data_IF_706524885231
#
_entry.id   IF_706524885231
#
_cell.length_a   1.000
_cell.length_b   1.000
_cell.length_c   1.000
_cell.angle_alpha   90.00
_cell.angle_beta   90.00
_cell.angle_gamma   90.00
#
_symmetry.space_group_name_H-M   'P 1'
#
loop_
_entity.id
_entity.type
_entity.pdbx_description
1 polymer ?
#
# COMPACT_ATOMS: atom_id res chain seq x y z
N UNK A 1 -30.24 13.95 37.23
CA UNK A 1 -28.87 13.31 36.81
C UNK A 1 -28.62 13.84 35.43
N UNK A 2 -27.56 14.54 35.05
CA UNK A 2 -27.11 14.68 33.70
C UNK A 2 -26.16 13.20 33.80
N UNK A 3 -26.18 12.40 32.96
CA UNK A 3 -25.01 11.31 32.28
C UNK A 3 -23.87 11.62 31.52
N UNK A 4 -22.88 11.83 32.52
CA UNK A 4 -21.54 11.47 32.05
C UNK A 4 -20.96 11.41 30.80
N UNK A 5 -21.52 12.26 29.87
CA UNK A 5 -21.07 12.56 28.51
C UNK A 5 -19.64 13.57 27.94
N UNK A 6 -19.03 14.61 29.04
CA UNK A 6 -18.37 15.34 28.86
C UNK A 6 -16.44 14.79 29.36
N UNK A 7 -16.46 13.88 30.37
CA UNK A 7 -15.31 13.04 30.78
C UNK A 7 -14.44 12.30 29.70
N UNK A 8 -15.08 11.65 29.04
CA UNK A 8 -14.47 11.27 27.66
C UNK A 8 -13.66 12.01 27.05
N UNK A 9 -14.44 12.95 26.01
CA UNK A 9 -14.11 13.91 25.35
C UNK A 9 -13.25 14.86 25.99
N UNK A 10 -12.57 15.19 27.11
CA UNK A 10 -11.80 15.99 27.68
C UNK A 10 -10.53 15.08 27.54
N UNK A 11 -10.55 13.69 28.40
CA UNK A 11 -9.84 12.19 28.55
C UNK A 11 -9.04 12.48 27.08
N UNK A 12 -9.88 12.37 26.20
CA UNK A 12 -9.70 11.89 24.42
C UNK A 12 -8.25 13.33 24.22
N UNK A 13 -9.52 14.44 24.26
CA UNK A 13 -8.27 15.88 24.21
C UNK A 13 -7.13 16.31 24.55
N UNK A 14 -7.03 15.72 25.98
CA UNK A 14 -6.11 16.07 26.76
C UNK A 14 -5.03 15.08 26.63
N UNK A 15 -5.11 13.43 25.90
CA UNK A 15 -4.26 12.58 25.74
C UNK A 15 -3.36 13.28 24.24
N UNK A 16 -4.55 13.82 23.61
CA UNK A 16 -3.65 14.04 22.20
C UNK A 16 -2.95 15.49 22.76
N UNK A 17 -3.03 16.27 23.52
CA UNK A 17 -2.23 17.61 24.09
C UNK A 17 -0.79 16.93 24.32
N UNK A 18 -0.59 15.82 25.05
CA UNK A 18 0.29 15.56 26.20
C UNK A 18 0.86 14.08 24.85
N UNK A 19 1.69 15.28 23.43
CA UNK A 19 2.48 14.68 22.69
C UNK A 19 2.91 13.47 22.28
N UNK A 20 2.14 12.28 21.22
CA UNK A 20 2.49 11.13 21.57
C UNK A 20 4.09 11.01 20.60
N UNK A 21 4.68 11.25 21.68
CA UNK A 21 6.28 10.93 21.78
C UNK A 21 6.11 9.76 21.12
N UNK A 22 7.24 9.77 19.87
CA UNK A 22 7.24 9.17 18.90
C UNK A 22 6.95 7.08 19.00
N UNK A 23 5.98 6.46 19.68
CA UNK A 23 6.20 5.62 19.52
C UNK A 23 6.93 3.95 18.71
N UNK A 24 7.33 4.67 17.98
CA UNK A 24 8.38 3.63 17.43
C UNK A 24 9.34 5.08 17.22
N UNK A 25 10.94 4.70 18.28
CA UNK A 25 12.18 5.47 17.61
C UNK A 25 13.40 4.22 17.51
N UNK A 26 14.53 4.71 17.17
CA UNK A 26 15.50 3.69 16.90
C UNK A 26 15.99 3.02 18.44
N UNK A 27 15.51 3.11 19.30
CA UNK A 27 15.49 2.42 20.64
C UNK A 27 14.42 1.31 20.75
N UNK A 28 13.35 1.51 20.35
CA UNK A 28 11.97 0.05 20.11
C UNK A 28 12.43 -0.20 19.13
N UNK A 29 13.30 -0.49 18.15
CA UNK A 29 12.85 -1.16 16.97
C UNK A 29 14.51 -2.47 17.13
N UNK A 30 15.55 -1.18 17.58
CA UNK A 30 16.65 -2.08 18.33
C UNK A 30 16.14 -3.10 19.37
N UNK A 31 14.88 -3.23 20.67
CA UNK A 31 14.66 -4.07 21.29
C UNK A 31 13.67 -4.81 20.73
N UNK A 32 12.99 -4.63 19.83
CA UNK A 32 12.50 -5.78 18.92
C UNK A 32 13.25 -6.78 17.97
N UNK A 33 14.56 -5.89 17.44
CA UNK A 33 15.91 -7.02 16.93
C UNK A 33 16.29 -7.90 17.71
N UNK A 34 16.76 -7.44 18.94
CA UNK A 34 17.11 -8.11 19.99
C UNK A 34 16.31 -9.17 20.61
N UNK A 35 15.16 -8.78 20.91
CA UNK A 35 14.11 -9.97 21.07
C UNK A 35 14.12 -10.75 20.42
N UNK A 36 13.50 -10.18 19.24
CA UNK A 36 13.89 -11.42 18.11
C UNK A 36 14.73 -12.64 17.98
N UNK A 37 16.28 -11.89 17.89
CA UNK A 37 17.27 -12.59 17.74
C UNK A 37 17.40 -13.71 19.08
N UNK A 38 16.77 -13.40 20.44
CA UNK A 38 16.88 -14.32 21.29
C UNK A 38 16.07 -15.61 21.14
N UNK A 39 14.76 -15.21 20.47
CA UNK A 39 13.55 -15.97 20.01
C UNK A 39 14.15 -17.07 19.20
N UNK A 40 14.61 -16.74 18.08
CA UNK A 40 14.58 -17.48 16.61
C UNK A 40 15.85 -18.40 17.23
N UNK A 41 17.17 -17.39 17.63
CA UNK A 41 18.52 -18.23 18.05
C UNK A 41 19.55 -18.45 16.67
N UNK A 42 19.18 -18.21 15.58
CA UNK A 42 19.74 -18.77 14.15
C UNK A 42 21.40 -18.32 14.69
N UNK A 43 22.37 -18.70 14.03
CA UNK A 43 23.55 -18.45 14.10
C UNK A 43 23.56 -17.42 12.89
N UNK A 44 25.50 -17.14 13.03
CA UNK A 44 25.91 -15.99 12.06
C UNK A 44 25.56 -16.35 10.39
N UNK A 45 25.84 -17.84 10.20
CA UNK A 45 25.78 -18.57 9.12
C UNK A 45 24.36 -18.54 8.33
N UNK A 46 23.55 -19.05 9.30
CA UNK A 46 21.55 -18.94 9.38
C UNK A 46 21.42 -17.87 8.61
N UNK A 47 22.07 -16.54 9.24
CA UNK A 47 21.60 -15.70 8.88
C UNK A 47 21.96 -15.09 7.28
N UNK A 48 23.44 -15.28 7.39
CA UNK A 48 23.89 -15.30 6.13
C UNK A 48 23.34 -16.36 4.99
N UNK A 49 23.09 -17.62 4.82
CA UNK A 49 22.71 -18.25 3.89
C UNK A 49 21.12 -17.99 3.44
N UNK A 50 20.17 -17.54 4.89
CA UNK A 50 18.82 -17.07 4.78
C UNK A 50 18.89 -15.61 3.49
N UNK A 51 19.72 -14.53 4.04
CA UNK A 51 20.03 -13.56 3.20
C UNK A 51 20.55 -14.27 1.42
N UNK A 52 21.02 -14.93 1.53
CA UNK A 52 21.69 -15.45 0.25
C UNK A 52 20.41 -16.30 -1.06
N UNK A 53 19.60 -17.12 -0.09
CA UNK A 53 18.59 -17.57 -0.63
C UNK A 53 17.54 -16.42 -1.03
N UNK A 54 16.74 -15.67 0.21
CA UNK A 54 16.48 -14.39 -0.21
C UNK A 54 16.71 -13.53 -1.51
N UNK A 55 17.98 -13.38 -1.52
CA UNK A 55 17.91 -12.74 -2.91
C UNK A 55 17.86 -13.47 -4.28
N UNK A 56 18.25 -14.56 -4.02
CA UNK A 56 18.40 -15.57 -4.93
C UNK A 56 16.45 -16.22 -5.53
N UNK A 57 15.91 -15.80 -4.70
CA UNK A 57 14.05 -16.48 -5.00
C UNK A 57 13.42 -15.45 -5.11
N UNK A 58 12.17 -15.11 -5.98
CA UNK A 58 11.47 -14.58 -6.29
C UNK A 58 10.28 -14.37 -4.88
N UNK A 59 10.40 -13.23 -4.33
CA UNK A 59 9.36 -12.94 -3.31
C UNK A 59 8.29 -11.92 -3.89
N UNK A 60 7.18 -12.97 -3.87
CA UNK A 60 6.09 -12.00 -4.36
C UNK A 60 4.68 -11.96 -3.24
N UNK A 61 4.90 -10.81 -2.48
CA UNK A 61 3.69 -10.21 -1.66
C UNK A 61 2.30 -10.48 -2.28
N UNK A 62 1.49 -10.91 -1.94
CA UNK A 62 0.08 -11.41 -2.71
C UNK A 62 -0.72 -10.02 -2.47
N UNK A 63 -0.37 -9.02 -1.18
CA UNK A 63 -1.21 -8.05 -0.62
C UNK A 63 -0.28 -7.10 -0.12
N UNK A 64 0.11 -5.89 -0.84
CA UNK A 64 0.94 -4.67 -0.21
C UNK A 64 0.57 -3.50 -1.22
N UNK A 65 0.91 -2.53 -0.72
CA UNK A 65 1.03 -1.37 -1.50
C UNK A 65 2.18 -0.79 -1.36
N UNK A 66 2.78 -0.22 -2.62
CA UNK A 66 4.08 0.47 -2.70
C UNK A 66 4.65 0.63 -1.48
N UNK A 67 6.14 1.01 -1.49
CA UNK A 67 6.37 2.05 -0.43
C UNK A 67 5.78 3.56 -0.64
N UNK A 68 5.59 4.52 0.76
CA UNK A 68 4.74 5.44 0.35
C UNK A 68 6.15 6.45 1.20
N UNK A 69 7.02 7.30 0.64
CA UNK A 69 7.75 8.12 1.11
C UNK A 69 6.57 9.65 1.62
N UNK A 70 7.02 9.96 2.86
CA UNK A 70 6.10 10.98 3.43
C UNK A 70 7.49 12.58 3.24
N UNK A 71 6.38 13.27 2.45
CA UNK A 71 7.06 14.82 1.94
C UNK A 71 6.76 15.93 3.28
N UNK A 72 7.66 16.42 3.20
CA UNK A 72 6.54 17.70 4.77
C UNK A 72 5.58 18.22 4.11
N UNK A 73 5.83 18.87 3.16
CA UNK A 73 4.12 19.49 2.50
C UNK A 73 3.21 18.17 2.53
N UNK A 74 3.53 16.77 1.90
CA UNK A 74 2.32 15.86 2.17
C UNK A 74 2.05 15.77 3.53
N UNK A 75 3.16 15.51 4.21
CA UNK A 75 2.36 15.11 6.21
C UNK A 75 1.88 16.50 6.61
N UNK A 76 2.20 17.63 6.00
CA UNK A 76 1.34 18.71 6.07
C UNK A 76 0.09 19.11 5.71
N UNK A 77 -0.32 18.44 4.74
CA UNK A 77 -1.64 18.37 3.61
C UNK A 77 -2.46 17.39 4.63
N UNK A 78 -1.77 15.74 4.80
CA UNK A 78 -2.58 15.40 5.64
C UNK A 78 -2.98 15.40 7.31
N UNK A 79 -2.40 16.39 7.46
CA UNK A 79 -2.76 16.85 8.95
C UNK A 79 -3.85 17.88 9.12
N UNK A 80 -3.93 18.90 8.11
CA UNK A 80 -4.60 19.50 7.54
C UNK A 80 -6.37 19.22 7.06
N UNK A 81 -5.97 17.76 6.63
CA UNK A 81 -7.57 17.07 5.80
C UNK A 81 -7.82 16.31 7.56
N UNK A 82 -7.31 15.70 7.95
CA UNK A 82 -7.46 15.36 9.60
C UNK A 82 -8.01 15.92 10.40
N UNK A 83 -7.78 17.30 10.45
CA UNK A 83 -8.44 18.09 11.41
C UNK A 83 -9.35 19.31 11.09
N UNK A 84 -9.71 18.88 9.95
CA UNK A 84 -10.85 19.21 8.91
C UNK A 84 -11.83 18.14 8.87
N UNK A 85 -11.55 17.20 9.75
CA UNK A 85 -12.40 15.95 10.13
C UNK A 85 -12.78 14.92 8.40
N UNK A 86 -11.84 15.03 7.22
CA UNK A 86 -11.98 14.50 6.19
C UNK A 86 -11.95 13.19 6.82
N UNK A 87 -12.46 12.11 5.66
CA UNK A 87 -12.42 11.01 6.28
C UNK A 87 -11.43 10.22 5.29
N UNK A 88 -10.58 9.14 6.16
CA UNK A 88 -9.35 9.10 5.88
C UNK A 88 -9.49 8.11 4.46
N UNK A 89 -10.13 7.65 4.22
CA UNK A 89 -10.57 6.88 3.12
C UNK A 89 -10.36 7.92 1.54
N UNK A 90 -11.03 8.75 1.99
CA UNK A 90 -10.82 10.34 0.82
C UNK A 90 -9.14 10.52 0.74
N UNK A 91 -8.58 10.64 1.77
CA UNK A 91 -6.91 10.94 1.98
C UNK A 91 -5.88 10.99 0.76
N UNK A 92 -6.41 10.09 0.16
CA UNK A 92 -5.29 9.36 -1.08
C UNK A 92 -5.88 10.08 -2.30
N UNK A 93 -7.10 10.47 -2.37
CA UNK A 93 -7.41 11.10 -3.85
C UNK A 93 -7.35 12.76 -3.21
N UNK A 94 -7.21 13.10 -2.14
CA UNK A 94 -6.86 14.62 -1.73
C UNK A 94 -5.76 15.03 -1.80
N UNK A 95 -4.68 13.88 -1.70
CA UNK A 95 -3.31 14.20 -2.15
C UNK A 95 -2.57 13.34 -3.39
N UNK A 96 -3.29 13.12 -4.28
CA UNK A 96 -2.99 12.57 -5.02
C UNK A 96 -2.06 13.25 -5.73
N UNK A 97 -2.28 14.46 -6.53
CA UNK A 97 -1.12 15.61 -6.70
C UNK A 97 -0.08 15.89 -6.43
N UNK A 98 0.10 15.83 -5.25
CA UNK A 98 1.07 16.28 -4.06
C UNK A 98 1.84 14.72 -4.78
N UNK A 99 1.54 13.59 -4.41
CA UNK A 99 2.42 12.37 -4.61
C UNK A 99 3.20 12.44 -5.91
N UNK A 100 2.27 12.56 -7.11
CA UNK A 100 2.60 12.47 -8.07
C UNK A 100 3.58 13.40 -8.92
N UNK A 101 4.14 15.24 -8.04
CA UNK A 101 4.67 15.76 -7.82
C UNK A 101 5.77 15.35 -7.50
N UNK A 102 5.86 14.25 -6.16
CA UNK A 102 7.76 13.73 -5.60
C UNK A 102 7.95 13.19 -6.37
N UNK A 103 7.27 12.17 -7.07
CA UNK A 103 8.14 11.05 -8.19
C UNK A 103 8.88 11.58 -9.24
N UNK A 104 8.88 13.35 -9.55
CA UNK A 104 10.05 13.93 -10.47
C UNK A 104 10.94 14.66 -9.32
N UNK A 105 11.13 14.51 -7.77
CA UNK A 105 12.14 14.90 -7.07
C UNK A 105 13.07 13.74 -7.09
N UNK A 106 14.24 13.87 -6.77
CA UNK A 106 15.00 13.10 -6.48
C UNK A 106 15.25 12.35 -4.99
N UNK A 107 15.39 12.57 -4.14
CA UNK A 107 15.13 12.33 -3.08
C UNK A 107 14.16 11.66 -2.81
N UNK A 108 13.16 11.63 -3.11
CA UNK A 108 12.02 10.89 -2.49
C UNK A 108 11.83 9.47 -3.83
N UNK A 109 12.65 9.84 -4.97
CA UNK A 109 13.16 8.65 -6.00
C UNK A 109 13.97 7.61 -5.24
N UNK A 110 15.12 8.72 -4.62
CA UNK A 110 15.91 7.90 -3.38
C UNK A 110 15.45 7.08 -2.68
N UNK A 111 14.58 7.48 -1.83
CA UNK A 111 14.02 6.81 -0.36
C UNK A 111 13.10 6.21 -1.16
N UNK A 112 12.32 5.88 -2.23
CA UNK A 112 11.59 4.86 -2.57
C UNK A 112 12.03 4.08 -3.25
N UNK A 113 13.22 4.05 -3.82
CA UNK A 113 14.42 2.78 -4.08
C UNK A 113 15.29 2.28 -3.27
N UNK A 114 15.31 2.88 -2.11
CA UNK A 114 16.33 2.29 -1.03
C UNK A 114 14.71 1.62 -0.14
N UNK A 115 14.17 1.94 -0.05
CA UNK A 115 12.58 0.86 0.84
C UNK A 115 12.65 0.08 0.10
N UNK A 116 12.16 -0.12 -1.68
CA UNK A 116 12.48 -1.46 -2.20
C UNK A 116 13.53 -2.22 -2.35
N UNK A 117 15.21 -2.09 -2.45
CA UNK A 117 15.70 -2.89 -2.07
C UNK A 117 15.98 -3.42 -0.84
N UNK A 118 15.72 -2.48 0.37
CA UNK A 118 15.73 -2.88 2.01
C UNK A 118 14.54 -4.03 1.94
N UNK A 119 13.58 -3.86 1.36
CA UNK A 119 12.30 -5.09 1.67
C UNK A 119 12.51 -6.63 1.17
N UNK A 120 13.84 -6.23 -0.31
CA UNK A 120 13.77 -7.51 -0.61
C UNK A 120 12.78 -8.24 -1.90
N UNK A 121 11.52 -7.51 -1.54
CA UNK A 121 10.45 -7.96 -2.52
C UNK A 121 10.66 -7.65 -3.76
N UNK A 122 10.18 -8.85 -4.81
CA UNK A 122 10.29 -8.94 -5.72
C UNK A 122 9.13 -8.44 -6.95
N UNK A 123 8.21 -8.90 -6.45
CA UNK A 123 7.06 -8.64 -6.89
C UNK A 123 5.30 -8.21 -5.86
N UNK A 124 5.19 -6.93 -5.72
CA UNK A 124 4.33 -7.10 -5.32
C UNK A 124 2.14 -7.18 -6.27
N UNK A 125 1.19 -7.39 -5.39
CA UNK A 125 0.29 -7.46 -5.67
C UNK A 125 -0.51 -6.72 -5.04
N UNK A 126 -0.84 -5.54 -5.74
CA UNK A 126 -1.48 -3.70 -5.31
C UNK A 126 -2.86 -3.99 -5.43
N UNK A 127 -3.76 -3.25 -4.40
CA UNK A 127 -5.15 -3.30 -4.91
C UNK A 127 -5.42 -2.25 -5.48
N UNK A 128 -5.76 -2.32 -6.94
CA UNK A 128 -6.56 -0.81 -7.65
C UNK A 128 -7.98 -0.74 -6.75
N UNK A 129 -8.66 -1.73 -6.94
CA UNK A 129 -10.01 -1.69 -6.49
C UNK A 129 -10.21 -0.78 -5.68
N UNK A 130 -11.48 0.17 -5.79
CA UNK A 130 -11.99 1.61 -5.14
C UNK A 130 -13.32 1.51 -4.86
N UNK A 131 -14.10 2.33 -4.79
CA UNK A 131 -15.68 2.71 -4.44
C UNK A 131 -16.25 2.67 -5.78
N UNK A 132 -16.12 3.09 -7.07
CA UNK A 132 -16.57 2.75 -7.95
C UNK A 132 -15.82 2.46 -9.28
N UNK A 133 -16.38 2.14 -10.54
CA UNK A 133 -15.35 1.87 -11.62
C UNK A 133 -14.48 3.10 -12.39
N UNK A 134 -14.94 4.19 -12.18
CA UNK A 134 -14.11 5.63 -12.47
C UNK A 134 -13.34 5.96 -11.40
N UNK A 135 -13.63 5.71 -10.17
CA UNK A 135 -12.15 5.98 -9.14
C UNK A 135 -11.25 4.65 -9.01
N UNK A 136 -11.83 3.83 -10.03
CA UNK A 136 -11.12 2.59 -9.69
C UNK A 136 -10.00 2.67 -10.97
N UNK A 137 -9.93 3.43 -12.08
CA UNK A 137 -9.80 3.84 -13.56
C UNK A 137 -8.83 5.11 -13.18
N UNK A 138 -9.09 5.67 -12.22
CA UNK A 138 -8.16 6.91 -11.77
C UNK A 138 -7.24 6.30 -10.92
N UNK A 139 -7.16 5.26 -9.94
CA UNK A 139 -6.44 4.94 -9.48
C UNK A 139 -5.17 3.98 -10.11
N UNK A 140 -5.87 3.31 -11.28
CA UNK A 140 -5.02 2.64 -12.60
C UNK A 140 -4.14 3.62 -12.88
N UNK A 141 -4.79 4.53 -13.53
CA UNK A 141 -4.09 5.51 -14.16
C UNK A 141 -2.38 7.05 -13.33
N UNK A 142 -2.92 6.18 -11.87
CA UNK A 142 -2.10 7.48 -11.05
C UNK A 142 -1.16 6.38 -10.84
N UNK A 143 -1.30 4.97 -10.76
CA UNK A 143 -0.24 4.00 -10.52
C UNK A 143 0.49 3.57 -11.83
N UNK A 144 -0.22 3.58 -12.98
CA UNK A 144 0.50 3.36 -14.44
C UNK A 144 1.26 4.37 -14.76
N UNK A 145 1.03 6.18 -14.02
CA UNK A 145 1.97 7.02 -14.29
C UNK A 145 3.13 6.87 -13.47
N UNK A 146 3.18 6.35 -11.85
CA UNK A 146 4.52 6.21 -10.97
C UNK A 146 4.97 5.34 -11.99
N UNK A 147 4.78 4.20 -12.40
CA UNK A 147 5.26 2.77 -12.96
C UNK A 147 6.01 3.61 -14.64
N UNK A 148 5.64 4.10 -15.26
CA UNK A 148 5.90 4.86 -16.45
C UNK A 148 7.01 5.63 -16.18
N UNK A 149 6.93 6.54 -14.88
CA UNK A 149 8.20 7.79 -14.77
C UNK A 149 9.14 7.12 -13.85
N UNK A 150 8.59 6.38 -13.12
CA UNK A 150 10.11 5.36 -12.67
C UNK A 150 10.16 3.85 -13.41
N UNK A 151 10.31 4.08 -14.60
CA UNK A 151 10.56 2.74 -15.34
C UNK A 151 11.89 2.24 -15.55
N UNK A 152 12.76 2.78 -14.52
CA UNK A 152 14.35 1.90 -14.51
C UNK A 152 14.13 1.50 -13.20
N UNK A 153 13.31 1.54 -12.34
CA UNK A 153 12.82 1.06 -10.99
C UNK A 153 11.78 -0.19 -11.32
N UNK A 154 10.52 0.62 -11.65
CA UNK A 154 9.43 -0.26 -11.55
C UNK A 154 8.95 -1.15 -13.04
N UNK A 155 8.12 -2.31 -12.37
CA UNK A 155 7.47 -2.90 -13.94
C UNK A 155 6.36 -3.17 -13.68
N UNK A 156 5.13 -2.89 -14.30
CA UNK A 156 3.49 -3.26 -14.60
C UNK A 156 3.89 -4.98 -14.82
N UNK A 157 3.24 -5.77 -14.48
CA UNK A 157 3.53 -7.46 -14.86
C UNK A 157 2.52 -8.07 -15.16
N UNK A 158 2.02 -9.01 -15.79
CA UNK A 158 0.80 -9.67 -15.97
C UNK A 158 0.90 -11.09 -16.41
N UNK A 159 2.19 -11.77 -15.88
CA UNK A 159 2.45 -13.35 -16.19
C UNK A 159 3.45 -13.34 -14.36
N UNK A 160 3.70 -14.55 -14.80
CA UNK A 160 4.82 -15.44 -14.09
C UNK A 160 6.63 -14.79 -14.59
N UNK A 161 6.69 -14.82 -16.11
CA UNK A 161 7.64 -14.47 -16.58
C UNK A 161 8.19 -13.50 -16.78
N UNK A 162 6.93 -12.46 -16.94
CA UNK A 162 7.50 -10.89 -16.50
C UNK A 162 8.05 -10.60 -15.04
N UNK A 163 7.40 -10.84 -14.13
CA UNK A 163 8.05 -11.29 -13.11
C UNK A 163 9.89 -11.26 -12.99
N UNK A 164 10.02 -12.82 -13.63
CA UNK A 164 11.62 -13.31 -13.58
C UNK A 164 11.85 -12.40 -14.38
N UNK A 165 11.74 -11.99 -15.31
CA UNK A 165 12.28 -10.23 -16.17
C UNK A 165 12.90 -9.54 -15.46
N UNK A 166 11.68 -8.94 -14.50
CA UNK A 166 11.83 -7.85 -13.75
C UNK A 166 12.92 -8.31 -12.75
N UNK A 167 12.98 -9.07 -12.14
CA UNK A 167 14.46 -9.59 -10.95
C UNK A 167 15.55 -9.36 -11.40
N UNK A 168 15.34 -10.34 -12.70
CA UNK A 168 16.69 -10.23 -13.68
C UNK A 168 17.29 -8.91 -14.23
N UNK A 169 16.50 -8.40 -14.56
CA UNK A 169 16.95 -6.66 -14.98
C UNK A 169 16.91 -6.04 -13.58
N UNK A 170 16.98 -6.24 -12.59
CA UNK A 170 17.02 -5.41 -11.08
C UNK A 170 15.56 -4.36 -10.77
N UNK A 171 14.75 -4.72 -11.50
CA UNK A 171 13.34 -4.03 -10.97
C UNK A 171 12.27 -4.86 -10.65
N UNK A 172 11.90 -3.75 -9.42
CA UNK A 172 10.72 -4.32 -8.66
C UNK A 172 9.39 -4.44 -9.70
N UNK A 173 8.18 -5.69 -9.72
CA UNK A 173 7.29 -6.13 -10.30
C UNK A 173 6.02 -6.01 -9.71
N UNK A 174 5.29 -4.98 -10.03
CA UNK A 174 3.59 -4.86 -9.83
C UNK A 174 2.92 -5.32 -10.61
N UNK A 175 2.09 -6.14 -9.96
CA UNK A 175 0.66 -6.76 -10.44
C UNK A 175 -0.58 -6.17 -9.91
N UNK A 176 -1.56 -5.94 -10.80
CA UNK A 176 -2.71 -5.37 -10.21
C UNK A 176 -3.91 -6.12 -9.71
N UNK A 177 -4.54 -6.13 -8.75
CA UNK A 177 -5.56 -6.68 -8.35
C UNK A 177 -6.96 -6.00 -7.99
N UNK A 178 -7.94 -6.60 -7.54
CA UNK A 178 -9.06 -6.05 -7.14
C UNK A 178 -9.75 -6.53 -5.90
N UNK A 179 -9.77 -6.43 -4.67
CA UNK A 179 -10.39 -6.89 -3.21
C UNK A 179 -11.67 -6.95 -3.11
N UNK A 180 -12.70 -6.42 -3.70
CA UNK A 180 -13.98 -5.78 -3.76
C UNK A 180 -14.71 -6.00 -5.35
N UNK A 181 -15.94 -6.26 -4.87
CA UNK A 181 -16.82 -5.90 -6.44
C UNK A 181 -17.08 -4.66 -6.66
N UNK A 182 -17.33 -3.64 -5.80
CA UNK A 182 -17.37 -2.49 -5.85
C UNK A 182 -17.44 -1.68 -7.33
N UNK A 183 -15.98 -1.95 -8.02
CA UNK A 183 -15.70 -1.43 -9.16
C UNK A 183 -16.80 -1.91 -10.62
N UNK A 184 -16.84 -3.10 -10.34
CA UNK A 184 -18.00 -4.06 -10.98
C UNK A 184 -19.37 -3.82 -11.07
N UNK A 185 -19.53 -3.45 -9.75
CA UNK A 185 -21.31 -2.41 -9.41
C UNK A 185 -21.71 -3.67 -8.27
N UNK A 186 -22.93 -3.33 -8.19
CA UNK A 186 -23.49 -3.77 -6.60
C UNK A 186 -24.46 -4.76 -6.72
N UNK A 187 -24.38 -5.96 -7.55
CA UNK A 187 -25.37 -7.03 -8.33
C UNK A 187 -26.18 -6.46 -8.66
N UNK A 188 -26.68 -5.51 -9.54
CA UNK A 188 -27.75 -5.07 -10.17
C UNK A 188 -28.13 -4.89 -11.50
N UNK A 189 -27.08 -4.96 -12.49
CA UNK A 189 -26.64 -5.25 -13.67
C UNK A 189 -25.73 -5.84 -14.01
N UNK A 190 -26.21 -7.16 -14.24
CA UNK A 190 -25.30 -8.54 -14.69
C UNK A 190 -24.80 -8.63 -15.18
N UNK A 191 -25.10 -7.93 -16.49
CA UNK A 191 -24.42 -8.04 -17.93
C UNK A 191 -23.70 -6.14 -18.16
N UNK A 192 -24.22 -5.40 -17.52
CA UNK A 192 -22.87 -3.88 -17.35
C UNK A 192 -22.13 -4.36 -16.54
N UNK A 193 -22.08 -5.20 -15.17
CA UNK A 193 -21.08 -5.69 -14.22
C UNK A 193 -20.09 -6.61 -14.93
N UNK A 194 -20.00 -7.47 -16.01
CA UNK A 194 -19.65 -8.03 -16.18
C UNK A 194 -18.69 -7.46 -17.60
N UNK A 195 -19.35 -6.30 -18.20
CA UNK A 195 -18.83 -5.47 -19.20
C UNK A 195 -17.84 -4.92 -18.66
N UNK A 196 -17.87 -4.56 -16.93
CA UNK A 196 -16.89 -3.43 -16.20
C UNK A 196 -15.47 -4.38 -16.04
N UNK A 197 -16.04 -5.64 -15.60
CA UNK A 197 -15.11 -6.69 -15.47
C UNK A 197 -14.10 -7.12 -16.39
N UNK A 198 -14.61 -7.06 -17.72
CA UNK A 198 -13.91 -7.37 -19.01
C UNK A 198 -13.03 -6.10 -19.53
N UNK A 199 -13.56 -4.35 -18.77
CA UNK A 199 -12.56 -3.53 -19.25
C UNK A 199 -11.82 -3.55 -18.59
N UNK A 200 -12.12 -3.67 -17.11
CA UNK A 200 -10.46 -3.41 -16.08
C UNK A 200 -9.45 -4.93 -16.62
N UNK A 201 -10.31 -6.32 -16.90
CA UNK A 201 -8.88 -7.41 -17.45
C UNK A 201 -8.78 -6.89 -18.87
N UNK A 202 -9.12 -6.11 -19.51
CA UNK A 202 -8.43 -5.13 -21.12
C UNK A 202 -7.34 -4.30 -20.37
N UNK A 203 -7.73 -3.70 -19.38
CA UNK A 203 -6.95 -2.95 -18.55
C UNK A 203 -5.59 -3.37 -17.62
N UNK A 204 -5.69 -4.66 -17.64
CA UNK A 204 -4.25 -5.46 -16.96
C UNK A 204 -4.69 -5.85 -15.69
N UNK A 205 -6.23 -6.56 -15.52
CA UNK A 205 -6.24 -7.62 -14.40
C UNK A 205 -5.76 -8.23 -14.02
N UNK A 206 -5.54 -9.22 -13.18
CA UNK A 206 -4.89 -10.41 -12.93
C UNK A 206 -5.42 -11.25 -12.11
N UNK A 207 -6.30 -10.89 -10.90
CA UNK A 207 -6.78 -11.30 -9.56
C UNK A 207 -7.68 -10.44 -9.02
N UNK A 208 -8.85 -11.40 -8.62
CA UNK A 208 -9.92 -10.80 -7.76
C UNK A 208 -10.41 -11.26 -6.98
N UNK A 209 -10.47 -10.68 -5.96
CA UNK A 209 -10.72 -11.42 -4.32
C UNK A 209 -12.43 -11.24 -4.44
N UNK A 210 -13.06 -11.79 -4.73
CA UNK A 210 -14.99 -11.68 -4.00
C UNK A 210 -14.84 -11.58 -2.49
N UNK A 211 -15.04 -10.57 -2.05
CA UNK A 211 -15.63 -10.70 -0.75
C UNK A 211 -16.66 -11.34 -0.59
N UNK A 212 -17.56 -12.69 0.14
CA UNK A 212 -18.71 -12.39 -0.09
C UNK A 212 -19.53 -11.91 1.49
N UNK A 213 -20.09 -11.04 1.38
CA UNK A 213 -20.70 -10.25 2.56
C UNK A 213 -21.93 -11.23 2.46
N UNK A 214 -21.71 -12.26 3.26
CA UNK A 214 -23.58 -13.04 3.84
C UNK A 214 -24.08 -12.01 4.83
N UNK A 215 -24.99 -11.25 3.91
CA UNK A 215 -26.32 -10.56 4.77
C UNK A 215 -26.98 -11.56 5.51
N UNK A 216 -26.64 -11.89 6.86
CA UNK A 216 -27.57 -12.51 7.97
C UNK A 216 -28.49 -11.39 8.11
N UNK A 217 -29.75 -12.13 7.50
CA UNK A 217 -31.10 -11.63 7.56
C UNK A 217 -31.59 -12.39 8.59
N UNK A 218 -32.04 -11.58 9.69
CA UNK A 218 -32.64 -12.58 11.08
C UNK A 218 -33.61 -11.30 11.10
#
# INVERSE_FOLDING_TARGET
EPVNGDARNFVQKEKRKKGIKHMIDKAFLKRIQERTLDVLKYSKEEEQHGLELHKKSIVFDSLCEPPSPLSKELLAKINELLDEGVDRRSIGSRTAKIRQAMVKNTDYVAEYAEAWEHSGVTCISSTMGTTDLMATINRMADSEYVIDTLSNLLVKTNCVDDIRKAKENGKHAIMWNIQNSLPFGGGVDAAKELDNIDLLYKLVLLSSVFCSCESSAS
#
